data_IF_206183648873
#
_entry.id   IF_206183648873
#
_cell.length_a   1.000
_cell.length_b   1.000
_cell.length_c   1.000
_cell.angle_alpha   90.00
_cell.angle_beta   90.00
_cell.angle_gamma   90.00
#
_symmetry.space_group_name_H-M   'P 1'
#
loop_
_entity.id
_entity.type
_entity.pdbx_description
1 polymer ?
#
# COMPACT_ATOMS: atom_id res chain seq x y z
N UNK A 1 -9.59 -1.63 -21.21
CA UNK A 1 -9.63 -3.04 -21.19
C UNK A 1 -8.88 -3.93 -21.83
N UNK A 2 -8.85 -4.00 -23.41
CA UNK A 2 -7.74 -4.62 -24.31
C UNK A 2 -5.98 -4.08 -23.75
N UNK A 3 -5.91 -2.83 -23.36
CA UNK A 3 -4.53 -3.09 -22.47
C UNK A 3 -4.09 -3.67 -21.55
N UNK A 4 -5.42 -4.26 -20.69
CA UNK A 4 -4.94 -4.31 -19.54
C UNK A 4 -4.89 -5.97 -19.44
N UNK A 5 -5.43 -6.55 -21.06
CA UNK A 5 -5.58 -7.94 -21.47
C UNK A 5 -4.01 -8.55 -21.71
N UNK A 6 -3.47 -7.56 -22.84
CA UNK A 6 -2.40 -7.69 -23.70
C UNK A 6 -1.02 -8.12 -21.64
N UNK A 7 -1.28 -7.71 -20.83
CA UNK A 7 -0.82 -7.12 -19.76
C UNK A 7 -0.71 -8.94 -18.91
N UNK A 8 -1.49 -9.39 -18.56
CA UNK A 8 -1.58 -10.82 -18.30
C UNK A 8 -1.08 -11.81 -18.76
N UNK A 9 -0.55 -11.77 -20.07
CA UNK A 9 -0.07 -12.88 -20.62
C UNK A 9 1.41 -12.72 -20.72
N UNK A 10 2.09 -12.34 -20.01
CA UNK A 10 3.89 -12.03 -20.15
C UNK A 10 4.69 -12.56 -18.82
N UNK A 11 3.67 -12.91 -18.00
CA UNK A 11 4.50 -13.46 -16.34
C UNK A 11 3.88 -14.67 -16.62
N UNK A 12 5.01 -16.08 -16.97
CA UNK A 12 5.40 -17.15 -16.71
C UNK A 12 6.36 -17.59 -17.14
N UNK A 13 7.34 -18.56 -15.97
CA UNK A 13 7.98 -19.22 -16.18
C UNK A 13 8.09 -20.49 -14.98
N UNK A 14 7.97 -21.46 -15.17
CA UNK A 14 7.97 -23.06 -14.61
C UNK A 14 8.92 -23.13 -13.26
N UNK A 15 8.92 -23.52 -12.33
CA UNK A 15 9.99 -24.45 -11.09
C UNK A 15 9.83 -25.51 -11.70
N UNK A 16 11.37 -25.78 -12.17
CA UNK A 16 11.69 -27.42 -11.89
C UNK A 16 12.28 -27.20 -10.23
N UNK A 17 11.77 -28.40 -9.61
CA UNK A 17 12.73 -28.92 -8.22
C UNK A 17 13.48 -29.80 -8.60
N UNK A 18 14.91 -29.86 -7.75
CA UNK A 18 15.68 -30.96 -7.17
C UNK A 18 16.13 -30.49 -5.92
N UNK A 19 16.63 -31.67 -5.42
CA UNK A 19 16.39 -31.67 -3.51
C UNK A 19 17.51 -32.58 -4.00
N UNK A 20 18.92 -32.33 -3.17
CA UNK A 20 19.28 -33.41 -2.30
C UNK A 20 20.34 -32.82 -1.38
N UNK A 21 20.00 -33.84 -0.05
CA UNK A 21 21.05 -33.02 0.89
C UNK A 21 21.91 -34.62 0.88
N UNK A 22 23.18 -34.22 1.83
CA UNK A 22 23.77 -35.23 2.55
C UNK A 22 24.63 -34.28 3.13
N UNK A 23 24.96 -33.85 4.54
CA UNK A 23 26.04 -34.33 5.50
C UNK A 23 27.06 -34.55 5.29
N UNK A 24 27.87 -34.06 6.50
CA UNK A 24 29.10 -34.79 7.46
C UNK A 24 29.90 -33.34 8.09
N UNK A 25 30.18 -33.56 9.79
CA UNK A 25 31.29 -33.36 10.30
C UNK A 25 31.35 -34.88 10.63
N UNK A 26 33.03 -35.11 10.95
CA UNK A 26 33.42 -33.92 12.28
C UNK A 26 34.97 -34.19 12.64
N UNK A 27 35.40 -33.61 14.25
CA UNK A 27 36.91 -33.58 14.02
C UNK A 27 38.42 -33.55 14.04
N UNK A 28 39.22 -32.65 15.17
CA UNK A 28 40.35 -33.10 15.63
C UNK A 28 40.97 -31.26 15.85
N UNK A 29 41.23 -30.54 16.74
CA UNK A 29 41.94 -31.45 18.37
C UNK A 29 43.29 -31.01 18.17
N UNK A 30 43.69 -30.11 19.02
CA UNK A 30 44.78 -29.87 19.72
C UNK A 30 45.54 -28.51 19.56
N UNK A 31 45.93 -27.66 20.84
CA UNK A 31 47.06 -27.24 21.51
C UNK A 31 48.69 -26.89 21.10
N UNK A 32 49.18 -25.74 21.05
CA UNK A 32 50.30 -25.56 22.25
C UNK A 32 50.87 -24.33 22.21
N UNK A 33 50.76 -23.47 23.26
CA UNK A 33 52.32 -22.90 23.53
C UNK A 33 52.34 -21.17 23.30
N UNK A 34 52.74 -20.31 24.13
CA UNK A 34 53.51 -19.06 24.25
C UNK A 34 54.79 -18.69 24.28
N UNK A 35 55.40 -17.44 24.78
CA UNK A 35 54.93 -16.06 24.84
C UNK A 35 55.77 -14.71 24.20
N UNK A 36 55.41 -13.90 25.20
CA UNK A 36 56.28 -12.17 25.00
C UNK A 36 55.72 -11.29 23.99
N UNK A 37 55.71 -10.14 24.69
CA UNK A 37 55.82 -9.21 25.32
C UNK A 37 55.89 -7.69 25.19
N UNK A 38 54.90 -6.78 25.69
CA UNK A 38 54.95 -5.70 26.47
C UNK A 38 55.17 -4.30 25.39
N UNK A 39 54.12 -3.38 25.77
CA UNK A 39 54.32 -2.54 26.68
C UNK A 39 52.66 -1.79 26.61
N UNK A 40 52.22 -0.55 27.32
CA UNK A 40 51.49 0.34 28.01
C UNK A 40 50.26 0.58 27.39
N UNK A 41 49.41 0.45 28.26
CA UNK A 41 48.64 1.58 29.20
C UNK A 41 47.60 1.70 30.29
N UNK A 42 47.67 1.90 31.19
CA UNK A 42 46.11 2.21 32.35
C UNK A 42 44.93 1.82 32.00
N UNK A 43 44.29 0.91 33.56
CA UNK A 43 43.10 0.56 33.29
C UNK A 43 42.00 1.83 33.91
N UNK A 44 40.77 1.67 33.79
CA UNK A 44 39.26 1.90 33.90
C UNK A 44 39.22 1.45 35.44
N UNK A 45 38.34 2.29 35.93
CA UNK A 45 37.52 1.75 37.55
C UNK A 45 37.19 0.32 37.42
N UNK A 46 37.08 -0.53 38.41
CA UNK A 46 36.12 -1.34 38.48
C UNK A 46 34.65 -1.23 38.33
N UNK A 47 34.01 -1.70 37.01
CA UNK A 47 32.58 -1.74 36.97
C UNK A 47 32.09 -3.26 37.73
N UNK A 48 31.38 -3.02 38.71
CA UNK A 48 30.84 -4.11 39.74
C UNK A 48 30.44 -5.08 38.75
N UNK A 49 30.43 -6.40 38.55
CA UNK A 49 29.50 -7.39 38.22
C UNK A 49 27.88 -7.37 38.14
N UNK A 50 27.33 -6.65 36.99
CA UNK A 50 25.78 -7.08 37.17
C UNK A 50 25.18 -8.40 37.03
N UNK A 51 24.98 -9.17 37.78
CA UNK A 51 24.52 -10.57 37.80
C UNK A 51 23.80 -10.56 36.32
N UNK A 52 23.91 -11.90 35.31
CA UNK A 52 23.16 -11.87 34.46
C UNK A 52 21.35 -12.61 34.85
N UNK A 53 20.87 -11.75 35.67
CA UNK A 53 19.42 -12.82 36.24
C UNK A 53 18.09 -12.00 35.71
N UNK A 54 18.50 -10.94 34.24
CA UNK A 54 16.42 -10.73 34.04
C UNK A 54 17.02 -10.89 32.31
N UNK A 55 17.61 -11.53 31.81
CA UNK A 55 17.29 -12.01 30.23
C UNK A 55 16.44 -13.12 29.70
N UNK A 56 16.12 -13.96 30.27
CA UNK A 56 14.82 -15.39 30.81
C UNK A 56 13.77 -15.03 30.64
N UNK A 57 12.96 -14.23 31.53
CA UNK A 57 12.02 -13.67 31.89
C UNK A 57 11.22 -13.56 30.85
N UNK A 58 12.52 -11.69 30.03
CA UNK A 58 11.17 -11.40 28.92
C UNK A 58 11.59 -12.72 27.58
N UNK A 59 11.74 -12.91 27.15
CA UNK A 59 11.74 -14.02 26.34
C UNK A 59 10.64 -15.28 26.41
N UNK A 60 10.39 -15.43 27.49
CA UNK A 60 9.42 -16.40 27.88
C UNK A 60 8.17 -15.57 27.72
N UNK A 61 8.02 -14.16 28.69
CA UNK A 61 7.30 -13.25 28.63
C UNK A 61 6.34 -13.14 27.12
N UNK A 62 7.42 -12.73 25.83
CA UNK A 62 7.09 -12.41 24.68
C UNK A 62 7.12 -13.72 23.86
N UNK A 63 7.40 -14.49 23.98
CA UNK A 63 7.07 -15.85 23.66
C UNK A 63 5.52 -16.40 23.73
N UNK A 64 4.99 -16.34 25.12
CA UNK A 64 4.03 -16.44 25.42
C UNK A 64 2.79 -15.39 25.41
N UNK A 65 3.58 -14.32 25.29
CA UNK A 65 1.93 -13.46 24.94
C UNK A 65 1.67 -13.27 23.52
N UNK A 66 2.79 -14.02 22.63
CA UNK A 66 2.60 -14.39 20.96
C UNK A 66 1.76 -15.46 20.92
N UNK A 67 1.88 -16.34 21.89
CA UNK A 67 1.13 -17.56 21.81
C UNK A 67 0.04 -17.11 22.22
N UNK A 68 -0.41 -16.99 23.23
CA UNK A 68 -1.82 -16.49 23.89
C UNK A 68 -1.97 -15.74 22.90
N UNK A 69 -1.69 -14.78 22.36
CA UNK A 69 -2.37 -13.92 20.91
C UNK A 69 -2.67 -14.39 20.08
N UNK A 70 -1.70 -15.64 19.58
CA UNK A 70 -2.57 -16.81 18.80
C UNK A 70 -3.61 -17.69 18.75
N UNK A 71 -3.14 -17.88 20.27
CA UNK A 71 -4.43 -19.10 20.94
C UNK A 71 -5.67 -18.61 20.92
N UNK A 72 -5.78 -17.63 21.33
CA UNK A 72 -7.00 -16.20 21.75
C UNK A 72 -7.36 -15.79 19.95
N UNK A 73 -6.96 -15.86 19.70
CA UNK A 73 -7.09 -15.36 17.60
C UNK A 73 -7.43 -16.24 17.21
N UNK A 74 -6.90 -17.64 17.64
CA UNK A 74 -7.51 -18.84 16.83
C UNK A 74 -8.68 -19.50 17.13
N UNK A 75 -8.68 -19.30 18.97
CA UNK A 75 -9.82 -19.75 19.29
C UNK A 75 -11.09 -18.98 19.21
N UNK A 76 -10.66 -18.04 18.76
CA UNK A 76 -12.02 -16.58 18.97
C UNK A 76 -12.69 -17.20 17.38
N UNK A 77 -11.61 -16.92 16.47
CA UNK A 77 -12.13 -17.51 15.04
C UNK A 77 -12.37 -18.64 14.70
N UNK A 78 -12.67 -19.67 15.52
CA UNK A 78 -13.06 -20.86 15.46
C UNK A 78 -14.66 -20.72 15.93
N UNK A 79 -14.80 -20.33 17.22
CA UNK A 79 -15.41 -20.40 18.13
C UNK A 79 -16.93 -19.08 16.91
N UNK A 80 -16.30 -18.26 16.68
CA UNK A 80 -17.26 -17.47 15.98
C UNK A 80 -17.52 -17.99 14.31
N UNK A 81 -16.37 -18.87 13.59
CA UNK A 81 -17.24 -19.89 12.51
C UNK A 81 -18.11 -20.79 12.68
N UNK A 82 -18.06 -20.93 14.42
CA UNK A 82 -19.71 -21.95 14.23
C UNK A 82 -20.70 -21.09 14.81
N UNK A 83 -20.65 -19.80 15.82
CA UNK A 83 -21.18 -19.16 16.35
C UNK A 83 -22.17 -18.49 14.79
N UNK A 84 -21.55 -18.06 13.77
CA UNK A 84 -21.47 -17.57 12.60
C UNK A 84 -22.82 -17.69 11.79
N UNK A 85 -22.56 -19.19 11.32
CA UNK A 85 -23.41 -20.10 10.71
C UNK A 85 -24.85 -20.15 11.65
N UNK A 86 -24.49 -20.32 12.94
CA UNK A 86 -25.72 -20.52 13.92
C UNK A 86 -26.57 -19.64 14.14
N UNK A 87 -26.22 -18.85 14.23
CA UNK A 87 -26.74 -17.27 14.31
C UNK A 87 -27.29 -17.16 13.03
N UNK A 88 -26.97 -17.28 12.04
CA UNK A 88 -27.50 -16.93 10.41
C UNK A 88 -28.43 -17.92 10.12
N UNK A 89 -28.20 -19.12 10.25
CA UNK A 89 -29.24 -19.87 10.36
C UNK A 89 -30.54 -20.02 11.60
N UNK A 90 -30.41 -19.54 12.98
CA UNK A 90 -31.38 -19.36 13.39
C UNK A 90 -32.06 -18.02 12.61
N UNK A 91 -31.22 -16.90 12.44
CA UNK A 91 -31.99 -15.78 11.15
C UNK A 91 -32.93 -16.12 11.10
N UNK A 92 -32.32 -16.82 9.74
CA UNK A 92 -33.19 -17.18 8.42
C UNK A 92 -34.09 -18.72 8.77
N UNK A 93 -34.27 -19.21 9.74
CA UNK A 93 -34.97 -20.42 10.24
C UNK A 93 -36.39 -19.63 11.01
N UNK A 94 -36.03 -19.03 11.96
CA UNK A 94 -37.04 -18.61 12.99
C UNK A 94 -37.63 -16.91 13.16
N UNK A 95 -36.89 -16.59 11.93
CA UNK A 95 -37.93 -14.99 11.88
C UNK A 95 -38.04 -14.85 10.39
N UNK A 96 -38.44 -15.53 9.24
CA UNK A 96 -38.91 -15.47 8.02
C UNK A 96 -39.71 -14.43 7.95
N UNK A 97 -40.33 -13.50 9.13
CA UNK A 97 -41.42 -12.36 8.70
C UNK A 97 -40.10 -10.99 8.72
N UNK A 98 -38.86 -11.31 8.69
CA UNK A 98 -37.78 -9.93 8.58
C UNK A 98 -36.87 -10.35 7.76
N UNK A 99 -36.44 -10.20 6.67
CA UNK A 99 -35.52 -10.31 5.83
C UNK A 99 -34.42 -9.60 5.60
N UNK A 100 -34.32 -8.19 6.05
CA UNK A 100 -33.33 -6.93 6.79
C UNK A 100 -32.22 -8.11 7.98
N UNK A 101 -32.96 -8.37 9.36
CA UNK A 101 -32.19 -8.78 10.66
C UNK A 101 -31.51 -10.12 9.62
N UNK A 102 -31.55 -10.71 8.71
CA UNK A 102 -31.46 -12.02 8.24
C UNK A 102 -30.21 -11.86 7.35
N UNK A 103 -30.14 -10.55 6.58
CA UNK A 103 -28.84 -9.86 6.41
C UNK A 103 -28.12 -8.82 6.77
N UNK A 104 -28.34 -8.35 7.62
CA UNK A 104 -27.63 -7.77 8.68
C UNK A 104 -26.75 -8.68 9.75
N UNK A 105 -27.12 -10.22 10.17
CA UNK A 105 -26.25 -10.60 10.89
C UNK A 105 -25.41 -11.84 10.07
N UNK A 106 -25.99 -12.07 8.98
CA UNK A 106 -25.08 -12.52 7.47
C UNK A 106 -23.92 -12.28 7.03
N UNK A 107 -24.21 -10.83 6.88
CA UNK A 107 -23.19 -9.70 6.58
C UNK A 107 -22.43 -9.55 7.94
N UNK A 108 -22.55 -9.15 8.77
CA UNK A 108 -21.63 -8.75 10.07
C UNK A 108 -20.68 -10.19 10.55
N UNK A 109 -21.47 -11.32 10.26
CA UNK A 109 -20.59 -12.69 10.37
C UNK A 109 -19.12 -12.28 9.34
N UNK A 110 -19.78 -11.88 7.70
CA UNK A 110 -18.54 -11.93 7.31
C UNK A 110 -17.65 -10.66 7.37
N UNK A 111 -18.09 -9.61 7.90
CA UNK A 111 -17.26 -8.16 8.45
C UNK A 111 -16.33 -8.76 9.68
N UNK A 112 -17.05 -9.83 10.46
CA UNK A 112 -15.72 -10.31 11.70
C UNK A 112 -14.70 -10.96 10.83
N UNK A 113 -15.16 -11.96 10.00
CA UNK A 113 -14.02 -12.62 9.47
C UNK A 113 -13.48 -11.86 9.18
N UNK A 114 -13.63 -11.04 8.10
CA UNK A 114 -12.33 -10.35 7.41
C UNK A 114 -11.97 -8.88 8.34
N UNK A 115 -12.78 -8.72 9.23
CA UNK A 115 -11.88 -8.21 10.39
C UNK A 115 -10.61 -8.90 11.18
N UNK A 116 -10.71 -9.98 11.76
CA UNK A 116 -9.61 -11.05 12.26
C UNK A 116 -8.34 -11.09 11.39
N UNK A 117 -8.71 -11.45 9.54
CA UNK A 117 -8.17 -11.42 8.62
C UNK A 117 -6.86 -10.13 8.53
N UNK A 118 -7.34 -9.28 8.52
CA UNK A 118 -7.36 -7.84 8.01
C UNK A 118 -6.47 -7.63 9.02
N UNK A 119 -6.83 -7.26 10.78
CA UNK A 119 -6.25 -6.87 11.48
C UNK A 119 -5.25 -7.90 12.31
N UNK A 120 -5.19 -9.10 11.71
CA UNK A 120 -4.24 -10.06 11.82
C UNK A 120 -2.49 -9.92 11.18
N UNK A 121 -3.22 -9.15 9.77
CA UNK A 121 -2.09 -8.70 8.93
C UNK A 121 -1.78 -7.25 9.00
N UNK A 122 -2.34 -6.52 9.62
CA UNK A 122 -1.62 -5.63 10.16
C UNK A 122 -0.74 -5.36 11.37
N UNK A 123 -1.51 -6.27 12.41
CA UNK A 123 -0.38 -6.53 13.60
C UNK A 123 0.68 -7.17 12.78
N UNK A 124 1.04 -8.33 12.14
CA UNK A 124 1.80 -8.49 11.68
C UNK A 124 3.05 -7.76 10.73
N UNK A 125 2.51 -6.60 10.31
CA UNK A 125 3.38 -6.05 9.73
C UNK A 125 3.89 -4.76 10.89
N UNK A 126 2.91 -4.42 11.70
CA UNK A 126 3.25 -3.23 13.47
C UNK A 126 4.45 -4.00 14.24
N UNK A 127 4.11 -5.38 14.29
CA UNK A 127 5.26 -6.26 14.61
C UNK A 127 6.53 -6.46 14.07
N UNK A 128 6.36 -6.72 13.34
CA UNK A 128 7.74 -6.82 12.01
C UNK A 128 8.14 -5.28 10.99
N UNK A 129 8.25 -4.27 12.28
CA UNK A 129 8.56 -2.93 11.83
C UNK A 129 10.14 -2.61 11.19
N UNK A 130 10.30 -3.07 10.24
CA UNK A 130 12.08 -3.10 9.93
C UNK A 130 12.13 -1.65 8.69
N UNK A 131 11.35 -1.66 7.85
CA UNK A 131 11.04 -0.30 7.20
C UNK A 131 10.09 0.45 7.11
N UNK A 132 10.52 1.54 7.99
CA UNK A 132 9.70 2.25 8.67
C UNK A 132 8.65 3.36 7.64
N UNK A 133 9.61 3.71 6.90
CA UNK A 133 9.56 4.94 5.62
C UNK A 133 8.45 4.09 4.48
N UNK A 134 8.61 2.81 4.49
CA UNK A 134 7.91 2.10 3.36
C UNK A 134 6.37 1.21 4.24
N UNK A 135 6.83 0.51 5.44
CA UNK A 135 5.36 -0.21 5.94
C UNK A 135 4.27 0.80 6.71
N UNK A 136 4.57 2.29 6.91
CA UNK A 136 3.75 3.23 7.29
C UNK A 136 2.38 2.97 5.79
N UNK A 137 2.65 3.49 4.79
CA UNK A 137 1.94 3.17 3.72
C UNK A 137 1.11 2.42 3.53
N UNK A 138 2.05 0.92 3.69
CA UNK A 138 1.28 -0.17 3.30
C UNK A 138 0.05 -0.74 4.40
N UNK A 139 0.17 -0.30 5.67
CA UNK A 139 -0.84 -0.38 7.07
C UNK A 139 -1.72 0.88 6.47
N UNK A 140 -1.78 1.70 5.71
CA UNK A 140 -2.26 2.82 5.92
C UNK A 140 -3.41 2.74 4.72
N UNK A 141 -2.63 1.67 3.54
CA UNK A 141 -3.43 0.69 2.37
C UNK A 141 -4.16 -0.52 3.13
N UNK A 142 -3.80 -1.13 4.20
CA UNK A 142 -4.27 -2.43 4.40
C UNK A 142 -5.84 -2.25 5.46
N UNK A 143 -5.71 -0.56 5.92
CA UNK A 143 -6.69 -0.30 6.68
C UNK A 143 -8.13 -0.33 5.84
N UNK A 144 -7.59 0.04 4.41
CA UNK A 144 -9.55 -0.26 3.69
C UNK A 144 -10.03 -0.63 3.72
N UNK A 145 -9.77 -2.37 3.42
CA UNK A 145 -10.36 -3.34 3.55
C UNK A 145 -11.08 -3.74 5.25
N UNK A 146 -10.51 -3.44 6.37
CA UNK A 146 -11.34 -3.26 7.53
C UNK A 146 -12.58 -2.30 7.82
N UNK A 147 -12.05 -0.80 7.29
CA UNK A 147 -12.89 0.39 7.27
C UNK A 147 -14.13 -0.42 6.30
N UNK A 148 -13.83 -0.53 5.18
CA UNK A 148 -14.73 -0.87 3.99
C UNK A 148 -16.31 -1.59 4.40
N UNK A 149 -15.51 -2.70 5.53
CA UNK A 149 -16.56 -3.57 5.71
C UNK A 149 -17.35 -3.27 6.56
N UNK A 150 -16.94 -2.63 7.88
CA UNK A 150 -17.51 -1.75 9.10
C UNK A 150 -18.83 -0.93 8.38
N UNK A 151 -17.94 -0.15 7.26
CA UNK A 151 -19.08 0.92 7.17
C UNK A 151 -20.02 0.71 6.19
N UNK A 152 -20.06 -0.73 5.54
CA UNK A 152 -21.31 -1.09 4.42
C UNK A 152 -22.09 -1.56 5.44
N UNK A 153 -21.51 -2.69 6.40
CA UNK A 153 -22.05 -3.40 7.55
C UNK A 153 -23.44 -2.56 8.46
N UNK A 154 -22.29 -1.10 8.70
CA UNK A 154 -23.20 -0.31 9.90
C UNK A 154 -24.45 0.44 8.77
N UNK A 155 -24.30 0.67 7.24
CA UNK A 155 -24.90 1.49 6.65
C UNK A 155 -26.66 0.59 6.31
N UNK A 156 -26.15 -1.22 6.46
CA UNK A 156 -27.70 -1.74 6.41
C UNK A 156 -28.55 -2.01 7.32
N UNK A 157 -27.98 -0.91 8.65
CA UNK A 157 -28.92 -0.66 9.70
C UNK A 157 -29.51 0.89 10.07
N UNK A 158 -28.53 1.83 9.28
CA UNK A 158 -28.83 3.25 9.92
C UNK A 158 -28.56 3.91 8.21
N UNK A 159 -29.70 3.22 7.70
CA UNK A 159 -29.56 4.08 6.71
C UNK A 159 -29.86 5.32 6.21
N UNK A 160 -30.73 6.51 7.10
CA UNK A 160 -30.06 8.05 7.06
C UNK A 160 -28.73 8.56 7.45
N UNK A 161 -27.85 8.05 8.23
CA UNK A 161 -26.54 7.71 8.44
C UNK A 161 -25.45 7.65 6.75
N UNK A 162 -26.17 6.75 6.32
CA UNK A 162 -25.50 6.65 4.93
C UNK A 162 -24.69 7.50 4.09
N UNK A 163 -25.45 8.08 3.86
CA UNK A 163 -24.73 9.25 2.97
C UNK A 163 -23.40 9.99 4.44
N UNK A 164 -23.16 9.87 5.14
CA UNK A 164 -22.13 10.44 5.60
C UNK A 164 -21.01 9.28 5.91
N UNK A 165 -21.19 7.76 6.31
CA UNK A 165 -20.71 7.09 5.83
C UNK A 165 -19.80 6.41 4.53
N UNK A 166 -20.54 6.66 3.48
CA UNK A 166 -19.93 6.36 2.18
C UNK A 166 -18.96 7.89 1.96
N UNK A 167 -19.34 8.98 2.22
CA UNK A 167 -18.73 10.20 2.69
C UNK A 167 -16.85 9.74 2.90
N UNK A 168 -17.75 9.08 4.02
CA UNK A 168 -16.03 8.39 4.81
C UNK A 168 -15.04 7.64 3.90
N UNK A 169 -16.03 6.55 3.27
CA UNK A 169 -15.16 5.71 1.87
C UNK A 169 -14.65 6.34 1.09
N UNK A 170 -15.20 7.43 0.47
CA UNK A 170 -14.71 8.20 -0.75
C UNK A 170 -13.66 8.88 -0.04
N UNK A 171 -13.44 9.52 0.74
CA UNK A 171 -12.29 10.31 1.53
C UNK A 171 -11.04 9.01 1.50
N UNK A 172 -11.30 7.63 2.31
CA UNK A 172 -10.55 6.70 2.23
C UNK A 172 -10.01 6.41 1.07
N UNK A 173 -10.37 6.16 -0.22
CA UNK A 173 -10.28 5.41 -1.26
C UNK A 173 -9.01 6.98 -2.16
N UNK A 174 -9.70 7.97 -1.91
CA UNK A 174 -8.40 9.06 -2.24
C UNK A 174 -7.19 8.93 -1.62
N UNK A 175 -7.26 8.98 -0.04
CA UNK A 175 -6.05 8.68 0.61
C UNK A 175 -4.94 7.37 0.21
N UNK A 176 -5.57 6.50 0.12
CA UNK A 176 -5.19 4.97 -0.41
C UNK A 176 -4.06 5.50 -1.37
N UNK A 177 -4.97 5.82 -2.52
CA UNK A 177 -4.49 6.37 -3.87
C UNK A 177 -3.23 7.33 -3.67
N UNK A 178 -3.26 7.89 -2.70
CA UNK A 178 -2.26 9.05 -2.37
C UNK A 178 -0.88 8.10 -1.83
N UNK A 179 -0.99 7.27 -0.94
CA UNK A 179 -0.20 6.63 -0.06
C UNK A 179 0.11 5.51 -0.88
N UNK A 180 -0.17 4.97 -2.13
CA UNK A 180 0.27 4.43 -2.69
C UNK A 180 1.52 4.63 -4.05
N UNK A 181 0.81 5.87 -4.33
CA UNK A 181 2.36 6.78 -4.97
C UNK A 181 3.42 6.84 -4.12
N UNK A 182 3.21 7.35 -2.87
CA UNK A 182 3.87 7.57 -1.98
C UNK A 182 5.42 6.21 -1.67
N UNK A 183 4.55 5.07 -1.32
CA UNK A 183 4.42 3.61 -0.90
C UNK A 183 5.59 3.39 -2.78
N UNK A 184 5.38 3.64 -3.83
CA UNK A 184 5.74 3.51 -4.60
C UNK A 184 7.51 4.38 -4.79
N UNK A 185 7.55 5.78 -4.25
CA UNK A 185 8.48 6.55 -3.88
C UNK A 185 9.59 6.58 -3.26
N UNK A 186 8.94 6.06 -1.85
CA UNK A 186 9.49 5.53 -0.90
C UNK A 186 10.63 3.71 -0.98
N UNK A 187 10.05 3.14 -1.79
CA UNK A 187 10.87 1.95 -2.15
C UNK A 187 11.67 2.35 -3.14
N UNK A 188 11.77 3.29 -3.58
CA UNK A 188 13.08 4.31 -4.50
C UNK A 188 14.12 4.65 -4.03
N UNK A 189 14.13 4.80 -2.45
CA UNK A 189 14.70 5.52 -2.35
C UNK A 189 14.34 7.23 -1.23
N UNK A 190 12.98 7.20 -1.66
CA UNK A 190 12.69 8.36 -1.42
C UNK A 190 12.68 9.52 -2.59
N UNK A 191 12.41 10.96 -1.92
CA UNK A 191 12.51 11.88 -3.39
C UNK A 191 13.61 12.46 -4.03
N UNK A 192 14.72 12.16 -3.23
CA UNK A 192 16.00 13.09 -3.73
C UNK A 192 16.30 11.85 -4.58
N UNK A 193 16.99 10.64 -4.37
CA UNK A 193 17.32 9.45 -4.57
C UNK A 193 16.39 9.31 -6.40
N UNK A 194 15.21 9.12 -6.13
CA UNK A 194 14.24 9.21 -7.06
C UNK A 194 14.59 10.23 -8.18
N UNK A 195 14.39 11.47 -7.63
CA UNK A 195 15.01 12.85 -9.20
C UNK A 195 15.92 12.18 -9.74
N UNK A 196 17.18 11.75 -9.14
CA UNK A 196 18.41 11.32 -9.91
C UNK A 196 18.27 10.04 -10.71
N UNK A 197 17.20 9.09 -10.27
CA UNK A 197 17.41 8.21 -10.84
C UNK A 197 16.59 8.39 -12.29
N UNK A 198 15.63 9.09 -11.73
CA UNK A 198 14.67 9.22 -12.69
C UNK A 198 15.00 10.52 -14.59
N UNK A 199 16.68 11.84 -13.65
CA UNK A 199 17.29 12.20 -14.61
C UNK A 199 18.05 11.02 -15.11
N UNK A 200 18.49 9.49 -14.51
CA UNK A 200 19.30 8.96 -15.89
C UNK A 200 18.41 7.62 -17.08
N UNK A 201 16.85 8.00 -17.26
CA UNK A 201 16.29 7.66 -17.65
C UNK A 201 15.95 8.45 -18.90
N UNK A 202 15.96 7.41 -20.08
CA UNK A 202 15.34 8.39 -21.12
C UNK A 202 13.94 9.19 -21.54
N UNK A 203 14.49 10.29 -22.21
CA UNK A 203 13.81 11.52 -22.08
C UNK A 203 12.18 10.95 -22.93
N UNK A 204 12.24 9.10 -23.48
CA UNK A 204 11.10 9.44 -23.97
C UNK A 204 9.59 8.92 -23.29
N UNK A 205 10.36 8.51 -22.02
CA UNK A 205 9.31 7.92 -20.67
C UNK A 205 8.55 9.72 -20.15
N UNK A 206 9.13 10.50 -20.54
CA UNK A 206 8.50 11.81 -20.53
C UNK A 206 6.89 12.25 -21.35
N UNK A 207 7.48 11.63 -22.57
CA UNK A 207 6.17 12.15 -23.40
C UNK A 207 5.07 11.55 -23.38
N UNK A 208 3.75 11.84 -23.25
CA UNK A 208 2.30 11.66 -23.39
C UNK A 208 1.86 10.60 -24.82
N UNK A 209 1.32 9.78 -23.73
CA UNK A 209 0.44 9.07 -25.08
C UNK A 209 -0.88 9.86 -25.70
N UNK A 210 -0.93 8.96 -26.98
CA UNK A 210 -2.45 9.39 -27.31
C UNK A 210 -3.39 9.27 -26.53
N UNK A 211 -4.70 10.68 -26.64
CA UNK A 211 -4.44 11.57 -26.85
C UNK A 211 -3.84 13.29 -26.61
N UNK A 212 -3.14 12.94 -25.10
CA UNK A 212 -2.78 13.80 -24.18
C UNK A 212 -1.52 14.34 -25.31
N UNK A 213 -0.91 13.43 -26.25
CA UNK A 213 0.68 14.25 -26.99
C UNK A 213 0.07 15.09 -27.40
N UNK A 214 -0.89 15.48 -27.77
CA UNK A 214 -1.64 16.89 -29.15
C UNK A 214 -2.04 17.55 -28.05
N UNK A 215 -2.12 17.87 -26.57
CA UNK A 215 -2.54 18.70 -25.92
C UNK A 215 -1.93 19.35 -24.86
N UNK A 216 -0.51 18.58 -23.90
CA UNK A 216 0.17 18.83 -23.60
C UNK A 216 1.68 18.49 -23.82
N UNK A 217 2.63 19.84 -23.30
CA UNK A 217 4.07 19.74 -23.44
C UNK A 217 4.30 18.18 -22.41
N UNK A 218 5.42 17.80 -23.49
CA UNK A 218 5.94 16.62 -22.33
C UNK A 218 6.76 16.97 -21.42
N UNK A 219 6.97 16.15 -20.48
CA UNK A 219 7.75 16.50 -19.24
C UNK A 219 8.96 16.26 -18.71
N UNK A 220 9.86 17.16 -18.26
CA UNK A 220 11.41 16.92 -18.25
C UNK A 220 11.37 15.86 -17.14
N UNK A 221 12.18 14.46 -17.66
CA UNK A 221 12.56 13.94 -16.53
C UNK A 221 13.54 14.06 -15.49
N UNK A 222 12.93 13.44 -14.23
CA UNK A 222 13.89 13.89 -13.37
C UNK A 222 12.67 14.52 -12.25
N UNK A 223 13.11 15.63 -11.07
CA UNK A 223 12.24 16.28 -10.43
C UNK A 223 10.73 16.59 -11.09
N UNK A 224 10.95 17.69 -12.45
CA UNK A 224 9.88 17.57 -13.13
C UNK A 224 8.52 16.62 -12.79
N UNK A 225 9.09 15.67 -13.68
CA UNK A 225 8.20 14.44 -13.95
C UNK A 225 7.97 13.77 -12.62
N UNK A 226 8.60 13.82 -11.40
CA UNK A 226 8.29 13.19 -10.06
C UNK A 226 6.87 14.30 -9.59
N UNK A 227 7.37 15.31 -9.99
CA UNK A 227 6.51 16.33 -9.25
C UNK A 227 5.16 16.25 -9.66
N UNK A 228 5.21 16.39 -11.25
CA UNK A 228 3.89 16.59 -12.08
C UNK A 228 3.07 14.91 -11.90
N UNK A 229 3.54 13.79 -11.44
CA UNK A 229 3.14 12.75 -10.68
C UNK A 229 2.30 12.39 -9.39
N UNK A 230 3.30 13.40 -8.94
CA UNK A 230 2.77 13.50 -7.29
C UNK A 230 1.55 14.79 -7.25
N UNK A 231 2.08 16.00 -8.14
CA UNK A 231 0.47 16.91 -8.13
C UNK A 231 -0.87 16.26 -8.73
N UNK A 232 -0.49 15.60 -10.00
CA UNK A 232 -1.32 14.85 -11.08
C UNK A 232 -2.51 13.27 -9.43
N UNK A 233 -1.70 12.92 -8.43
CA UNK A 233 -2.60 12.17 -7.82
C UNK A 233 -2.99 13.02 -6.69
N UNK A 234 -2.69 14.15 -6.57
CA UNK A 234 -2.76 14.98 -4.63
C UNK A 234 -3.97 16.03 -5.27
N UNK A 235 -4.06 16.20 -6.63
CA UNK A 235 -5.59 17.01 -7.07
C UNK A 235 -6.31 16.41 -7.29
N UNK A 236 -6.23 15.05 -7.14
CA UNK A 236 -7.74 14.18 -7.12
C UNK A 236 -8.29 13.28 -5.61
N UNK A 237 -7.33 13.61 -5.03
CA UNK A 237 -7.75 14.12 -3.53
C UNK A 237 -8.64 15.23 -3.07
N UNK A 238 -7.77 16.01 -3.82
CA UNK A 238 -8.59 17.73 -3.27
C UNK A 238 -9.95 17.85 -4.03
N UNK A 239 -9.60 17.05 -5.36
CA UNK A 239 -11.33 16.92 -5.81
C UNK A 239 -12.45 16.13 -5.16
N UNK A 240 -11.68 14.66 -5.00
CA UNK A 240 -12.97 13.91 -4.15
C UNK A 240 -12.88 14.42 -2.45
N UNK A 241 -12.38 14.79 -1.93
CA UNK A 241 -12.39 15.71 -0.99
C UNK A 241 -13.69 16.97 -0.96
N UNK A 242 -13.56 17.57 -1.97
CA UNK A 242 -14.46 18.42 -2.15
C UNK A 242 -15.98 18.45 -2.61
N UNK A 243 -15.64 17.08 -3.54
CA UNK A 243 -16.92 16.43 -4.04
C UNK A 243 -17.88 15.76 -2.93
N UNK A 244 -16.89 15.09 -2.09
CA UNK A 244 -17.80 14.37 -1.37
C UNK A 244 -18.04 15.49 -0.23
N UNK A 245 -17.39 16.50 0.61
CA UNK A 245 -17.94 17.44 1.60
C UNK A 245 -19.21 18.40 0.45
N UNK A 246 -19.34 18.43 -0.73
CA UNK A 246 -20.64 18.85 -1.54
C UNK A 246 -21.51 18.13 -1.60
N UNK A 247 -21.60 16.80 -2.30
CA UNK A 247 -22.41 15.81 -1.66
C UNK A 247 -23.34 15.49 0.00
N UNK A 248 -22.22 15.05 0.59
CA UNK A 248 -22.97 15.35 1.88
C UNK A 248 -23.62 16.72 2.49
N UNK A 249 -23.73 17.99 1.97
CA UNK A 249 -24.27 18.60 2.41
C UNK A 249 -25.14 19.11 2.05
N UNK A 250 -25.39 18.79 0.05
CA UNK A 250 -26.47 19.46 -0.66
C UNK A 250 -27.00 18.11 -0.92
N UNK A 251 -26.74 17.31 -0.86
CA UNK A 251 -28.10 16.15 -0.88
C UNK A 251 -29.27 15.90 0.19
N UNK A 252 -28.82 15.90 1.60
CA UNK A 252 -29.98 16.56 2.74
C UNK A 252 -30.76 17.66 2.11
N UNK A 253 -30.58 18.40 1.64
CA UNK A 253 -30.84 19.93 1.04
C UNK A 253 -31.98 19.61 -0.19
N UNK A 254 -31.59 18.29 -1.17
CA UNK A 254 -32.46 18.05 -2.15
C UNK A 254 -32.26 18.64 -3.43
N UNK A 255 -30.89 19.26 -3.41
CA UNK A 255 -29.99 19.57 -4.92
C UNK A 255 -29.30 19.05 -5.28
N UNK A 256 -28.69 17.65 -4.65
CA UNK A 256 -27.92 16.49 -5.42
C UNK A 256 -28.77 15.52 -4.56
N UNK A 257 -29.07 14.70 -6.24
CA UNK A 257 -30.21 13.37 -5.84
C UNK A 257 -29.15 12.27 -6.57
N UNK A 258 -28.73 10.98 -5.60
CA UNK A 258 -27.76 10.26 -5.75
C UNK A 258 -28.44 9.04 -6.63
N UNK A 259 -27.88 8.71 -7.62
CA UNK A 259 -28.01 7.82 -8.41
C UNK A 259 -29.47 8.55 -9.90
N UNK A 260 -29.80 10.17 -9.76
CA UNK A 260 -30.26 10.70 -10.60
C UNK A 260 -29.42 10.97 -11.57
N UNK A 261 -29.57 10.04 -12.87
CA UNK A 261 -28.26 10.31 -14.47
C UNK A 261 -29.04 11.22 -15.27
N UNK A 262 -29.97 11.91 -15.04
CA UNK A 262 -30.51 12.83 -16.03
C UNK A 262 -29.63 13.97 -16.17
N UNK A 263 -29.45 14.00 -17.56
CA UNK A 263 -28.15 15.84 -17.64
C UNK A 263 -28.50 17.11 -16.84
N UNK A 264 -29.92 17.31 -16.47
CA UNK A 264 -29.92 18.11 -15.57
C UNK A 264 -29.52 18.16 -14.11
N UNK A 265 -29.37 16.92 -13.66
CA UNK A 265 -29.13 16.55 -11.96
C UNK A 265 -27.41 17.29 -12.69
N UNK A 266 -27.12 17.68 -11.01
CA UNK A 266 -26.07 18.87 -10.29
C UNK A 266 -25.04 17.12 -9.67
N UNK A 267 -26.00 16.27 -9.60
CA UNK A 267 -25.13 14.84 -9.29
C UNK A 267 -24.29 14.40 -10.46
N UNK A 268 -24.72 14.42 -11.98
CA UNK A 268 -23.89 13.69 -13.10
C UNK A 268 -22.75 14.55 -13.38
N UNK A 269 -22.61 15.97 -12.94
CA UNK A 269 -21.59 17.07 -13.30
C UNK A 269 -20.59 16.90 -12.23
N UNK A 270 -21.03 16.63 -10.97
CA UNK A 270 -19.96 16.47 -10.15
C UNK A 270 -19.51 15.11 -10.23
N UNK A 271 -20.16 13.96 -10.61
CA UNK A 271 -19.57 12.69 -11.00
C UNK A 271 -18.69 12.86 -12.10
N UNK A 272 -19.02 13.00 -13.34
CA UNK A 272 -17.93 13.62 -14.02
C UNK A 272 -16.70 13.85 -13.73
N UNK A 273 -16.83 15.29 -13.17
CA UNK A 273 -15.53 15.93 -12.90
C UNK A 273 -14.79 14.98 -11.75
N UNK A 274 -14.97 14.58 -10.90
CA UNK A 274 -14.68 13.76 -9.87
C UNK A 274 -13.94 11.90 -11.24
N UNK A 275 -14.67 12.11 -11.91
CA UNK A 275 -13.93 10.62 -12.71
C UNK A 275 -13.08 11.25 -13.84
N UNK A 276 -13.54 12.49 -14.47
CA UNK A 276 -12.35 12.72 -15.05
C UNK A 276 -10.80 13.27 -14.00
N UNK A 277 -10.75 13.40 -12.65
CA UNK A 277 -9.92 13.95 -12.25
C UNK A 277 -9.17 12.78 -11.66
N UNK A 278 -9.98 11.87 -11.55
CA UNK A 278 -9.47 10.34 -10.83
C UNK A 278 -8.68 9.61 -11.91
N UNK A 279 -9.09 9.92 -13.52
CA UNK A 279 -8.58 9.46 -14.47
C UNK A 279 -7.02 10.01 -14.86
N UNK A 280 -7.19 11.50 -14.73
CA UNK A 280 -5.91 11.94 -14.25
C UNK A 280 -4.65 11.55 -13.43
N UNK A 281 -5.74 11.20 -11.91
CA UNK A 281 -4.55 10.67 -11.34
C UNK A 281 -4.36 9.27 -11.90
N UNK A 282 -5.03 8.45 -12.15
CA UNK A 282 -4.40 7.56 -12.84
C UNK A 282 -3.57 7.15 -13.92
N UNK A 283 -3.83 7.83 -14.45
CA UNK A 283 -3.25 8.09 -15.28
C UNK A 283 -1.38 8.43 -15.17
N UNK A 284 -0.94 9.96 -14.54
CA UNK A 284 0.04 10.07 -13.35
C UNK A 284 0.44 9.16 -13.00
N UNK A 285 -0.08 7.62 -12.33
CA UNK A 285 0.17 6.70 -11.49
C UNK A 285 0.42 5.96 -12.51
N UNK A 286 0.62 5.52 -13.51
CA UNK A 286 0.54 4.72 -14.84
C UNK A 286 2.19 4.81 -15.29
N UNK A 287 1.91 6.76 -16.12
CA UNK A 287 3.18 7.03 -16.35
C UNK A 287 4.78 7.14 -14.92
N UNK A 288 4.01 6.79 -13.55
CA UNK A 288 5.35 7.35 -12.92
C UNK A 288 5.82 5.27 -13.03
N UNK A 289 4.88 4.87 -12.48
CA UNK A 289 5.18 2.86 -12.91
C UNK A 289 5.75 2.69 -14.23
N UNK A 290 5.04 3.15 -15.07
CA UNK A 290 6.34 2.63 -16.45
C UNK A 290 7.66 3.37 -16.51
N UNK A 291 7.94 4.43 -16.07
CA UNK A 291 9.47 4.83 -15.84
C UNK A 291 10.13 4.34 -14.90
N UNK A 292 9.30 3.59 -14.01
CA UNK A 292 9.77 3.17 -12.87
C UNK A 292 10.14 1.56 -12.61
N UNK A 293 9.14 0.92 -13.27
CA UNK A 293 9.54 -0.63 -13.41
C UNK A 293 10.22 -1.44 -13.26
N UNK A 294 11.31 -1.25 -13.96
CA UNK A 294 12.68 -2.03 -14.13
C UNK A 294 13.65 -1.73 -12.62
N UNK A 295 13.40 -0.63 -11.94
CA UNK A 295 13.74 -0.14 -10.42
C UNK A 295 12.80 -1.00 -9.73
N UNK A 296 11.53 -1.52 -9.59
CA UNK A 296 10.50 -1.91 -8.55
C UNK A 296 10.79 -3.23 -8.94
N UNK A 297 11.51 -4.43 -10.19
CA UNK A 297 11.66 -5.14 -10.14
C UNK A 297 12.35 -6.41 -9.82
N UNK A 298 13.49 -5.74 -8.94
CA UNK A 298 14.50 -6.28 -7.75
C UNK A 298 14.13 -5.42 -6.76
N UNK A 299 13.84 -6.32 -5.38
CA UNK A 299 13.57 -8.01 -5.32
C UNK A 299 12.10 -8.25 -5.65
N UNK A 300 11.41 -8.12 -6.97
CA UNK A 300 9.84 -8.22 -7.25
C UNK A 300 9.21 -7.86 -5.80
N UNK A 301 8.97 -6.03 -6.04
CA UNK A 301 8.14 -6.08 -5.40
C UNK A 301 6.05 -6.06 -5.61
N UNK A 302 6.50 -6.88 -6.83
CA UNK A 302 5.03 -6.74 -7.25
C UNK A 302 3.88 -5.46 -7.50
N UNK A 303 4.32 -4.65 -7.54
CA UNK A 303 3.30 -3.54 -7.32
C UNK A 303 2.03 -3.14 -8.32
N UNK A 304 1.85 -4.00 -9.47
CA UNK A 304 0.90 -4.14 -10.38
C UNK A 304 -0.37 -4.91 -8.89
N UNK A 305 0.16 -5.98 -8.42
CA UNK A 305 -0.23 -6.31 -7.83
C UNK A 305 -1.41 -5.81 -6.52
N UNK A 306 -0.49 -4.98 -6.30
CA UNK A 306 -0.74 -4.23 -4.77
C UNK A 306 -1.34 -3.09 -5.33
N UNK A 307 -1.56 -2.46 -6.52
CA UNK A 307 -2.18 -1.76 -7.11
C UNK A 307 -3.49 -1.87 -7.55
N UNK A 308 -3.80 -3.08 -8.13
CA UNK A 308 -4.86 -4.49 -8.38
C UNK A 308 -5.41 -4.34 -7.06
N UNK A 309 -5.16 -4.74 -6.20
CA UNK A 309 -5.54 -5.05 -5.07
C UNK A 309 -6.19 -3.89 -3.94
N UNK A 310 -5.75 -2.98 -4.45
CA UNK A 310 -6.10 -1.57 -4.24
C UNK A 310 -7.86 -1.05 -5.08
N UNK A 311 -7.77 -1.11 -6.05
CA UNK A 311 -8.34 -0.39 -7.09
C UNK A 311 -9.74 -1.78 -7.43
N UNK A 312 -9.14 -2.75 -7.48
CA UNK A 312 -10.37 -3.84 -7.65
C UNK A 312 -11.11 -3.76 -6.58
N UNK A 313 -11.18 -3.47 -5.50
CA UNK A 313 -12.54 -2.97 -4.66
C UNK A 313 -13.07 -1.90 -4.94
N UNK A 314 -12.73 -0.78 -5.53
CA UNK A 314 -12.76 0.69 -5.85
C UNK A 314 -13.77 -0.33 -7.56
N UNK A 315 -13.20 -0.86 -8.09
CA UNK A 315 -13.87 -1.25 -9.53
C UNK A 315 -15.29 -2.07 -9.31
N UNK A 316 -14.98 -3.50 -8.42
CA UNK A 316 -16.01 -4.49 -8.20
C UNK A 316 -16.98 -3.23 -7.35
N UNK A 317 -17.30 -2.65 -6.54
CA UNK A 317 -17.95 -1.88 -6.17
C UNK A 317 -19.04 -1.15 -6.68
N UNK A 318 -18.42 -0.39 -7.85
CA UNK A 318 -18.88 0.84 -8.55
C UNK A 318 -19.72 -0.36 -9.40
N UNK A 319 -19.35 -1.49 -10.20
CA UNK A 319 -20.27 -2.35 -11.00
C UNK A 319 -20.97 -2.81 -10.53
N UNK A 320 -20.60 -3.36 -9.12
CA UNK A 320 -22.08 -3.79 -8.50
C UNK A 320 -23.21 -2.68 -8.47
N UNK A 321 -22.80 -1.52 -8.18
CA UNK A 321 -23.94 -0.27 -7.97
C UNK A 321 -24.49 -0.22 -9.61
N UNK A 322 -23.71 -0.63 -10.65
CA UNK A 322 -24.30 -0.33 -11.88
C UNK A 322 -25.33 -1.33 -12.24
N UNK A 323 -24.94 -2.55 -11.96
CA UNK A 323 -25.44 -3.67 -12.07
C UNK A 323 -27.14 -3.89 -11.33
N UNK A 324 -26.73 -3.49 -9.70
CA UNK A 324 -28.27 -2.85 -9.04
C UNK A 324 -29.17 -1.91 -9.94
N UNK A 325 -28.30 -0.93 -10.58
CA UNK A 325 -29.61 -0.11 -10.88
C UNK A 325 -30.05 -0.53 -12.41
N UNK A 326 -29.55 -1.08 -12.94
CA UNK A 326 -30.16 -1.89 -14.53
C UNK A 326 -31.08 -2.77 -13.76
N UNK A 327 -30.97 -3.56 -12.29
CA UNK A 327 -31.43 -4.60 -11.97
C UNK A 327 -33.11 -3.72 -11.31
N UNK A 328 -32.84 -3.00 -10.56
CA UNK A 328 -33.70 -1.80 -10.50
C UNK A 328 -34.57 -1.22 -11.76
N UNK A 329 -34.35 -0.88 -12.87
CA UNK A 329 -34.70 -0.29 -13.71
C UNK A 329 -35.56 -1.74 -14.62
N UNK A 330 -35.12 -2.49 -14.63
CA UNK A 330 -36.10 -4.27 -15.17
C UNK A 330 -37.21 -4.31 -14.13
N UNK A 331 -37.06 -3.88 -12.93
CA UNK A 331 -38.52 -4.08 -11.88
C UNK A 331 -37.78 -4.94 -11.40
N UNK A 332 -36.82 -5.52 -11.31
CA UNK A 332 -36.72 -7.06 -10.42
C UNK A 332 -36.43 -6.88 -8.93
N UNK A 333 -35.89 -5.36 -8.69
CA UNK A 333 -35.64 -5.42 -7.28
C UNK A 333 -37.34 -4.66 -7.21
N UNK A 334 -37.94 -5.29 -6.33
CA UNK A 334 -39.27 -4.77 -5.54
C UNK A 334 -39.10 -4.12 -3.89
N UNK A 335 -40.21 -3.58 -3.46
CA UNK A 335 -40.39 -3.10 -2.22
C UNK A 335 -40.52 -4.49 -1.14
N UNK A 336 -39.59 -4.27 -0.29
CA UNK A 336 -39.46 -5.37 0.44
C UNK A 336 -39.87 -4.84 2.54
N UNK A 337 -40.70 -5.25 2.63
CA UNK A 337 -41.44 -4.94 4.03
C UNK A 337 -41.52 -3.19 4.04
N UNK A 338 -40.76 -2.71 4.99
CA UNK A 338 -40.71 -1.63 5.39
C UNK A 338 -39.93 -0.48 4.21
N UNK A 339 -38.89 -1.19 3.44
CA UNK A 339 -38.25 -0.57 2.56
C UNK A 339 -38.35 -0.58 1.34
N UNK A 340 -37.94 0.85 1.04
CA UNK A 340 -38.52 1.43 -0.58
C UNK A 340 -37.35 0.71 -1.69
N UNK A 341 -37.84 0.97 -2.86
CA UNK A 341 -36.96 0.00 -3.74
C UNK A 341 -35.46 0.40 -3.90
N UNK A 342 -35.50 2.07 -3.49
CA UNK A 342 -33.98 2.65 -3.41
C UNK A 342 -33.45 1.80 -2.31
N UNK A 343 -33.97 1.69 -1.42
CA UNK A 343 -33.23 1.34 0.31
C UNK A 343 -32.75 0.19 -0.13
N UNK A 344 -33.68 -0.77 -0.37
CA UNK A 344 -33.90 -2.13 -1.05
C UNK A 344 -32.16 -2.48 -1.91
N UNK A 345 -32.11 -1.74 -2.77
CA UNK A 345 -30.89 -2.01 -3.66
C UNK A 345 -29.60 -1.30 -3.01
N UNK A 346 -29.92 -0.11 -2.32
CA UNK A 346 -28.63 0.61 -1.15
C UNK A 346 -28.47 -0.62 -0.74
N UNK A 347 -28.97 -1.23 0.54
CA UNK A 347 -28.88 -2.97 1.51
C UNK A 347 -28.43 -3.56 0.90
N UNK A 348 -28.60 -4.29 -0.88
CA UNK A 348 -27.86 -5.23 -1.33
C UNK A 348 -26.56 -5.04 -1.83
N UNK A 349 -26.45 -3.61 -2.23
CA UNK A 349 -25.15 -3.37 -2.45
C UNK A 349 -24.05 -3.50 -1.12
N UNK A 350 -24.46 -2.61 -0.35
CA UNK A 350 -23.62 -3.09 0.56
C UNK A 350 -23.49 -4.40 1.57
N UNK A 351 -24.32 -5.02 1.46
CA UNK A 351 -24.33 -6.86 1.60
C UNK A 351 -23.57 -7.18 0.80
N UNK A 352 -23.53 -6.84 -0.39
CA UNK A 352 -22.39 -7.52 -1.65
C UNK A 352 -21.15 -6.90 -1.14
N UNK A 353 -20.85 -5.69 -0.80
CA UNK A 353 -19.52 -4.87 -0.19
C UNK A 353 -19.31 -5.79 1.14
N UNK A 354 -20.03 -6.19 1.93
CA UNK A 354 -19.11 -6.93 3.19
C UNK A 354 -19.17 -8.57 2.74
N UNK A 355 -19.34 -8.70 1.78
CA UNK A 355 -19.02 -10.47 1.26
C UNK A 355 -17.93 -9.82 0.11
N UNK A 356 -17.22 -9.13 -0.04
CA UNK A 356 -16.42 -9.02 -1.02
C UNK A 356 -15.11 -8.08 -0.20
N UNK A 357 -15.44 -7.51 0.58
CA UNK A 357 -14.26 -7.43 1.69
C UNK A 357 -13.27 -8.06 1.71
N UNK A 358 -14.44 -9.61 2.51
CA UNK A 358 -13.70 -10.77 2.82
C UNK A 358 -13.20 -11.05 1.81
N UNK A 359 -13.24 -11.36 0.67
CA UNK A 359 -12.48 -12.29 -0.62
C UNK A 359 -11.35 -11.35 -0.67
N UNK A 360 -11.14 -9.40 -0.32
CA UNK A 360 -10.56 -8.68 -0.43
C UNK A 360 -9.34 -8.89 0.80
N UNK A 361 -9.86 -9.13 2.04
CA UNK A 361 -8.67 -9.02 3.06
C UNK A 361 -8.35 -10.66 2.96
N UNK A 362 -8.44 -11.68 2.20
CA UNK A 362 -7.78 -12.60 2.20
C UNK A 362 -6.76 -12.09 0.54
N UNK A 363 -6.95 -11.68 -0.39
CA UNK A 363 -5.61 -11.31 -1.14
C UNK A 363 -5.20 -10.25 -0.65
N UNK A 364 -5.25 -9.16 -0.27
CA UNK A 364 -4.39 -8.79 0.80
C UNK A 364 -3.55 -9.28 1.24
N UNK A 365 -3.81 -10.48 2.00
CA UNK A 365 -2.85 -11.22 3.21
C UNK A 365 -1.62 -11.41 2.00
N UNK A 366 -2.17 -11.66 0.75
CA UNK A 366 -0.88 -12.55 0.15
C UNK A 366 -0.23 -11.31 -0.54
N UNK A 367 -1.16 -10.06 -0.88
CA UNK A 367 -0.07 -9.39 -1.96
C UNK A 367 0.46 -8.66 -1.01
N UNK A 368 0.08 -8.24 0.43
CA UNK A 368 0.84 -6.80 1.29
C UNK A 368 1.67 -7.57 2.33
N UNK A 369 2.23 -9.03 2.32
CA UNK A 369 2.98 -9.96 3.05
C UNK A 369 3.85 -9.00 3.69
N UNK A 370 3.91 -9.13 5.50
CA UNK A 370 5.05 -8.70 6.06
C UNK A 370 6.75 -9.33 5.70
N UNK A 371 6.71 -10.09 5.54
CA UNK A 371 7.50 -11.31 4.86
C UNK A 371 8.74 -10.71 3.99
N UNK A 372 7.95 -9.71 2.76
CA UNK A 372 9.15 -8.85 2.15
C UNK A 372 9.41 -7.96 2.91
N UNK A 373 9.64 -7.57 3.87
CA UNK A 373 10.30 -6.31 4.67
C UNK A 373 10.96 -7.24 5.85
N UNK A 374 11.30 -8.63 5.86
CA UNK A 374 12.26 -8.88 6.88
C UNK A 374 13.46 -8.76 5.88
N UNK A 375 14.72 -8.05 6.83
CA UNK A 375 16.15 -8.22 6.59
C UNK A 375 17.14 -8.88 6.26
N UNK A 376 16.72 -10.27 6.36
CA UNK A 376 17.35 -11.54 5.48
C UNK A 376 16.86 -12.13 4.27
N UNK A 377 15.52 -11.46 4.01
CA UNK A 377 14.92 -11.29 2.06
C UNK A 377 15.66 -9.95 1.61
N UNK A 378 16.17 -9.43 2.09
CA UNK A 378 16.71 -7.71 1.72
C UNK A 378 18.00 -8.06 1.60
N UNK A 379 18.85 -8.30 2.05
CA UNK A 379 20.08 -9.30 1.94
C UNK A 379 20.48 -9.99 1.12
N UNK A 380 19.57 -11.09 0.88
CA UNK A 380 19.45 -12.29 -0.01
C UNK A 380 19.39 -11.84 -1.42
N UNK A 381 18.51 -10.55 -1.63
CA UNK A 381 18.39 -9.65 -2.71
C UNK A 381 19.05 -9.17 -3.24
N UNK A 382 20.00 -8.55 -2.87
CA UNK A 382 21.28 -7.50 -2.70
C UNK A 382 22.62 -8.18 -3.08
N UNK A 383 22.41 -9.32 -2.86
CA UNK A 383 23.75 -10.55 -3.05
C UNK A 383 23.48 -11.48 -4.40
N UNK A 384 22.39 -11.36 -4.47
CA UNK A 384 21.53 -12.19 -5.91
C UNK A 384 22.14 -11.59 -7.14
N UNK A 385 22.20 -10.15 -7.05
CA UNK A 385 22.29 -9.62 -7.74
C UNK A 385 24.00 -9.36 -8.46
N UNK A 386 24.97 -9.81 -7.73
CA UNK A 386 26.45 -9.68 -7.52
C UNK A 386 26.63 -11.18 -8.18
N UNK A 387 26.12 -12.22 -8.13
CA UNK A 387 26.60 -13.16 -8.82
C UNK A 387 27.13 -13.80 -10.36
N UNK A 388 27.54 -12.77 -10.81
CA UNK A 388 29.02 -13.31 -11.67
C UNK A 388 30.40 -13.77 -11.11
N UNK A 389 30.32 -14.98 -11.67
CA UNK A 389 31.79 -15.83 -10.97
C UNK A 389 32.79 -14.90 -10.66
N UNK A 390 33.07 -15.13 -9.48
CA UNK A 390 34.44 -14.59 -8.92
C UNK A 390 35.74 -15.75 -9.13
N UNK A 391 35.59 -16.02 -10.65
CA UNK A 391 37.10 -16.55 -10.64
C UNK A 391 38.71 -16.05 -10.14
N UNK A 392 39.38 -16.43 -8.94
CA UNK A 392 40.51 -15.49 -8.79
C UNK A 392 41.37 -15.22 -9.92
N UNK A 393 41.75 -13.91 -9.61
CA UNK A 393 42.85 -13.03 -10.68
C UNK A 393 42.88 -11.58 -9.60
N UNK A 394 43.96 -11.69 -9.31
CA UNK A 394 44.52 -9.93 -8.67
C UNK A 394 44.43 -9.30 -10.13
N UNK A 395 43.68 -8.32 -10.38
CA UNK A 395 43.46 -7.33 -11.28
C UNK A 395 42.56 -6.25 -11.09
N UNK A 396 43.25 -5.27 -11.38
CA UNK A 396 42.57 -3.39 -10.77
C UNK A 396 40.90 -3.46 -11.47
N UNK A 397 40.34 -2.77 -10.18
CA UNK A 397 39.39 -2.58 -10.10
C UNK A 397 39.04 -1.68 -11.36
N UNK A 398 37.91 -2.18 -12.63
CA UNK A 398 37.81 -1.26 -13.78
C UNK A 398 36.13 -0.57 -12.55
N UNK A 399 36.23 0.99 -12.77
CA UNK A 399 35.07 1.18 -12.22
C UNK A 399 33.88 1.28 -13.44
N UNK A 400 33.38 0.05 -13.43
CA UNK A 400 31.76 0.05 -14.13
C UNK A 400 30.73 0.42 -13.39
N UNK A 401 30.31 1.40 -14.22
CA UNK A 401 29.24 2.56 -13.76
C UNK A 401 27.76 1.98 -13.92
N UNK A 402 27.35 0.43 -14.95
CA UNK A 402 26.52 0.11 -14.91
C UNK A 402 25.39 -0.95 -13.93
N UNK A 403 26.05 -0.63 -13.33
CA UNK A 403 25.15 -1.79 -12.09
C UNK A 403 24.63 -0.56 -10.89
N UNK A 404 23.37 -0.63 -11.63
CA UNK A 404 22.04 -0.46 -10.58
C UNK A 404 21.49 -0.70 -9.16
N UNK A 405 22.67 -0.06 -8.61
CA UNK A 405 22.75 -0.13 -6.98
C UNK A 405 21.11 -0.09 -6.64
N UNK A 406 20.49 -0.85 -5.59
CA UNK A 406 19.14 -0.05 -5.54
C UNK A 406 19.36 1.02 -4.07
N UNK A 407 18.26 1.64 -4.02
CA UNK A 407 18.89 2.42 -3.13
C UNK A 407 18.87 2.30 -1.93
N UNK A 408 19.82 2.75 -0.73
CA UNK A 408 19.31 2.07 0.33
C UNK A 408 18.41 2.47 1.11
N UNK A 409 17.43 2.21 1.10
CA UNK A 409 15.94 2.17 1.95
C UNK A 409 16.62 1.88 3.57
N UNK A 410 15.90 2.71 4.40
CA UNK A 410 16.47 2.58 5.73
C UNK A 410 16.26 0.96 6.69
N UNK A 411 16.81 0.06 6.86
CA UNK A 411 16.43 -0.64 7.07
C UNK A 411 16.89 -0.76 8.66
N UNK A 412 16.20 -1.32 9.33
CA UNK A 412 16.37 -1.38 11.22
C UNK A 412 16.57 -2.53 11.39
N UNK A 413 18.06 -2.68 12.04
CA UNK A 413 18.43 -4.33 12.18
C UNK A 413 17.75 -4.65 13.84
N UNK A 414 16.93 -3.43 14.02
CA UNK A 414 15.77 -4.05 15.36
C UNK A 414 14.05 -3.74 15.49
N UNK A 415 13.24 -4.37 15.32
CA UNK A 415 12.27 -3.89 14.55
C UNK A 415 11.46 -2.47 15.95
N UNK A 416 11.40 -1.53 15.29
CA UNK A 416 10.52 -0.16 16.25
C UNK A 416 9.51 -0.65 17.15
N UNK A 417 9.44 0.02 18.10
CA UNK A 417 8.34 -0.20 18.98
C UNK A 417 6.66 -0.14 18.87
N UNK A 418 5.55 -1.14 18.84
CA UNK A 418 4.29 -1.39 18.67
C UNK A 418 3.53 0.42 18.24
N UNK A 419 3.75 1.26 19.40
CA UNK A 419 3.60 2.60 20.13
C UNK A 419 3.82 3.23 18.48
N UNK A 420 5.15 3.25 18.64
CA UNK A 420 5.66 4.31 17.31
C UNK A 420 5.78 3.94 16.16
N UNK A 421 5.62 2.79 15.53
CA UNK A 421 4.90 2.07 14.40
C UNK A 421 3.71 2.88 14.68
N UNK A 422 2.50 2.69 14.81
CA UNK A 422 0.95 2.25 15.43
C UNK A 422 0.94 4.36 14.99
N UNK A 423 1.68 4.74 15.58
CA UNK A 423 1.49 6.55 15.31
C UNK A 423 2.75 7.16 13.98
N UNK A 424 3.33 6.31 13.68
CA UNK A 424 4.25 6.70 12.33
C UNK A 424 3.47 6.11 10.95
N UNK A 425 2.64 5.05 11.29
CA UNK A 425 1.42 5.09 10.33
C UNK A 425 0.43 5.67 10.08
N UNK A 426 0.23 6.06 11.07
CA UNK A 426 -1.46 6.82 11.45
C UNK A 426 -1.29 8.71 10.75
N UNK A 427 -0.18 9.15 11.26
CA UNK A 427 -0.20 10.31 10.79
C UNK A 427 0.74 10.78 9.35
N UNK A 428 -0.17 11.35 8.49
CA UNK A 428 0.96 11.83 7.62
C UNK A 428 1.95 12.78 7.33
N UNK A 429 2.92 12.64 7.77
CA UNK A 429 3.96 13.65 8.30
C UNK A 429 3.79 14.40 6.71
N UNK A 430 4.25 13.18 5.67
CA UNK A 430 4.29 13.38 3.98
C UNK A 430 4.31 14.77 3.70
N UNK A 431 2.63 14.20 3.59
CA UNK A 431 1.45 15.76 3.23
C UNK A 431 1.84 16.47 4.59
N UNK A 432 1.96 16.68 5.69
CA UNK A 432 1.83 17.65 6.07
C UNK A 432 3.35 18.49 5.96
N UNK A 433 4.39 17.58 5.67
CA UNK A 433 5.56 18.73 4.86
C UNK A 433 5.33 19.35 3.66
N UNK A 434 4.57 18.86 2.58
CA UNK A 434 4.54 19.14 1.28
C UNK A 434 3.68 20.29 1.46
N UNK A 435 2.44 20.17 2.02
CA UNK A 435 1.58 21.23 2.61
C UNK A 435 2.63 22.71 3.29
N UNK A 436 3.54 22.47 3.86
CA UNK A 436 4.40 23.39 4.59
C UNK A 436 5.34 24.05 3.33
N UNK A 437 6.21 22.83 2.65
CA UNK A 437 7.20 23.28 1.38
C UNK A 437 5.82 24.39 0.68
N UNK A 438 4.90 23.96 -0.12
CA UNK A 438 3.62 24.50 -0.83
C UNK A 438 3.55 26.32 -0.29
N UNK A 439 3.25 26.06 1.06
CA UNK A 439 2.82 27.26 1.70
C UNK A 439 4.50 28.32 2.02
N UNK A 440 5.59 27.88 2.09
CA UNK A 440 6.76 28.78 2.03
C UNK A 440 7.62 29.15 0.45
N UNK A 441 6.89 28.39 -0.57
CA UNK A 441 7.57 28.77 -1.76
C UNK A 441 8.93 28.52 -2.21
N UNK A 442 9.13 27.42 -1.20
CA UNK A 442 10.82 27.21 -1.19
C UNK A 442 11.18 25.88 -3.12
N UNK A 443 9.88 26.29 -3.54
CA UNK A 443 10.01 25.39 -4.91
C UNK A 443 11.19 25.77 -6.10
N UNK A 444 11.20 27.26 -5.97
CA UNK A 444 12.16 27.79 -6.71
C UNK A 444 13.43 27.96 -6.22
N UNK A 445 13.78 28.01 -4.48
CA UNK A 445 15.02 27.91 -4.40
C UNK A 445 16.01 26.04 -4.48
N UNK A 446 15.49 25.40 -4.99
CA UNK A 446 15.75 24.14 -5.18
C UNK A 446 15.58 24.30 -6.65
N UNK A 447 14.73 24.60 -7.20
CA UNK A 447 15.11 25.09 -8.75
C UNK A 447 16.32 25.52 -9.16
N UNK A 448 16.41 26.63 -8.40
CA UNK A 448 17.52 27.57 -8.86
C UNK A 448 19.06 27.29 -8.41
N UNK A 449 19.07 26.25 -7.00
CA UNK A 449 20.03 25.61 -6.79
C UNK A 449 20.42 24.34 -7.59
N UNK A 450 18.89 23.32 -8.20
CA UNK A 450 19.43 22.42 -8.79
C UNK A 450 19.56 22.84 -10.49
N UNK A 451 19.24 24.25 -11.19
CA UNK A 451 19.81 24.40 -12.61
C UNK A 451 21.41 25.28 -11.95
N UNK A 452 22.00 25.39 -11.33
CA UNK A 452 23.29 25.66 -10.77
C UNK A 452 24.20 24.69 -10.95
N UNK A 453 23.85 23.66 -10.13
CA UNK A 453 25.06 21.90 -10.03
C UNK A 453 24.47 21.75 -11.33
N UNK A 454 23.58 22.14 -12.37
CA UNK A 454 23.63 21.49 -13.97
C UNK A 454 24.43 21.93 -14.68
N UNK A 455 24.17 23.41 -14.05
CA UNK A 455 25.37 24.93 -15.28
C UNK A 455 26.92 24.10 -14.95
N UNK A 456 27.18 23.80 -13.72
CA UNK A 456 28.21 23.99 -13.21
C UNK A 456 28.99 22.28 -13.79
N UNK A 457 28.22 21.47 -13.89
CA UNK A 457 28.75 19.97 -14.77
C UNK A 457 29.09 20.16 -16.27
N UNK A 458 28.22 21.21 -17.06
CA UNK A 458 28.19 21.57 -18.02
C UNK A 458 29.12 22.40 -18.39
N UNK A 459 29.69 23.10 -17.94
CA UNK A 459 30.80 23.64 -17.56
C UNK A 459 32.17 23.16 -17.16
N UNK A 460 32.14 22.34 -16.38
CA UNK A 460 33.44 21.08 -16.18
C UNK A 460 33.42 19.92 -17.25
N UNK A 461 32.52 20.08 -17.52
CA UNK A 461 32.21 18.94 -19.19
C UNK A 461 33.14 19.70 -20.40
N UNK A 462 32.68 20.91 -20.85
CA UNK A 462 33.37 21.71 -21.80
C UNK A 462 34.66 22.13 -21.05
N UNK A 463 35.23 22.03 -20.31
CA UNK A 463 36.54 22.24 -19.80
C UNK A 463 37.62 20.98 -19.92
N UNK A 464 37.09 19.57 -19.69
CA UNK A 464 37.53 18.43 -19.60
C UNK A 464 37.87 17.94 -21.62
N UNK A 465 37.26 18.54 -22.63
CA UNK A 465 36.70 18.46 -23.65
C UNK A 465 38.44 19.60 -24.83
N UNK A 466 38.83 20.40 -24.02
CA UNK A 466 39.74 21.60 -24.20
C UNK A 466 41.19 21.39 -23.52
N UNK A 467 41.37 20.39 -22.80
CA UNK A 467 42.90 20.02 -22.51
C UNK A 467 43.32 19.02 -23.26
#
# INVERSE_FOLDING_TARGET
MKLFQSFLHRESPSSSRNNNESLNDPLLQSDLFSPSGILGSSPPPPTTPFSPRRTTRTNFSNKLMKFLGNLLAITSTLAFLILIPYITYQAIHYDQTRPDFAAFYSAGAFVFVTLVVSLKLIHSHLTHWYMPDVQKYVVRILWMVPLYSIQSWLSLRFHTARIYIDTLRDLYEAYVIQSFLYFLMELLGGEDALTVLLQEKDGHYGRHLFPLKYIMKDWEMGFEFMMQCKWGVLQYVICKCIGSILTAVLEPMGVIQEGNMSFTSSYVYLAMMINVSQMWALYCLVKFYHATHSNLANPDWKPLGKFMCIKGVVFFTWWQGVAIAVLKSYGIIGEIGSWDVHDVANGLQDYLICVEMFCFAIAHSFTFTYKEYLPGRIENASYSGNGGDSSSGEGEIPLDYTEFRPPVIRTLNTPMGFRDAFWSSTVPNETLNDIKRFRNGTVEEELDNSADIGMLRNVSMQHAESV
#
